data_IF_730640489310
#
_entry.id   IF_730640489310
#
_cell.length_a   1.000
_cell.length_b   1.000
_cell.length_c   1.000
_cell.angle_alpha   90.00
_cell.angle_beta   90.00
_cell.angle_gamma   90.00
#
_symmetry.space_group_name_H-M   'P 1'
#
loop_
_entity.id
_entity.type
_entity.pdbx_description
1 polymer ?
#
# COMPACT_ATOMS: atom_id res chain seq x y z
N UNK A 1 -2.88 -26.30 8.53
CA UNK A 1 -3.94 -24.90 8.94
C UNK A 1 -3.13 -24.78 10.52
N UNK A 2 -2.65 -23.78 10.89
CA UNK A 2 -2.17 -23.02 11.93
C UNK A 2 -2.96 -24.01 13.99
N UNK A 3 -2.77 -24.40 14.73
CA UNK A 3 -3.49 -24.78 15.93
C UNK A 3 -4.48 -23.95 16.25
N UNK A 4 -4.01 -22.62 16.66
CA UNK A 4 -5.07 -21.64 16.93
C UNK A 4 -4.78 -20.75 16.12
N UNK A 5 -6.49 -20.03 15.67
CA UNK A 5 -6.40 -18.88 14.60
C UNK A 5 -5.84 -17.70 14.60
N UNK A 6 -4.25 -17.41 14.02
CA UNK A 6 -4.20 -16.44 14.29
C UNK A 6 -4.24 -15.28 13.63
N UNK A 7 -4.94 -13.80 14.61
CA UNK A 7 -5.10 -12.64 13.72
C UNK A 7 -4.13 -11.74 13.70
N UNK A 8 -3.79 -11.60 12.10
CA UNK A 8 -2.33 -10.90 12.00
C UNK A 8 -2.60 -9.35 11.70
N UNK A 9 -1.53 -8.21 11.66
CA UNK A 9 -1.78 -7.36 11.70
C UNK A 9 -0.20 -7.06 11.16
N UNK A 10 -0.13 -6.63 9.24
CA UNK A 10 1.48 -6.26 8.97
C UNK A 10 1.66 -4.92 8.76
N UNK A 11 2.37 -4.04 8.96
CA UNK A 11 2.60 -2.45 9.06
C UNK A 11 3.77 -2.65 8.05
N UNK A 12 3.71 -1.17 7.34
CA UNK A 12 4.80 -0.29 6.84
C UNK A 12 4.78 0.81 6.71
N UNK A 13 5.45 1.50 6.32
CA UNK A 13 5.04 3.05 6.35
C UNK A 13 3.86 3.64 5.26
N UNK A 14 4.07 3.25 4.58
CA UNK A 14 3.05 3.96 3.25
C UNK A 14 1.42 3.26 2.98
N UNK A 15 1.84 1.64 3.51
CA UNK A 15 0.47 0.68 2.96
C UNK A 15 0.30 0.45 1.85
N UNK A 16 1.79 0.69 1.26
CA UNK A 16 1.46 0.77 -0.71
C UNK A 16 2.18 -0.91 -0.99
N UNK A 17 3.44 -1.20 -0.70
CA UNK A 17 4.44 -2.15 -0.95
C UNK A 17 4.48 -3.56 -0.03
N UNK A 18 5.31 -3.09 0.52
CA UNK A 18 5.93 -4.25 2.13
C UNK A 18 4.78 -4.75 2.73
N UNK A 19 4.12 -4.00 3.68
CA UNK A 19 2.71 -4.16 4.19
C UNK A 19 1.61 -5.14 3.15
N UNK A 20 1.71 -4.73 2.02
CA UNK A 20 0.60 -5.27 0.72
C UNK A 20 0.32 -6.28 0.11
N UNK A 21 2.24 -6.86 -0.15
CA UNK A 21 2.65 -7.92 -0.49
C UNK A 21 2.91 -9.34 0.62
N UNK A 22 3.06 -8.63 1.92
CA UNK A 22 2.55 -9.62 2.60
C UNK A 22 0.84 -10.13 3.03
N UNK A 23 0.62 -9.07 3.33
CA UNK A 23 -0.94 -8.75 3.33
C UNK A 23 -1.68 -10.25 2.13
N UNK A 24 -1.44 -10.15 1.09
CA UNK A 24 -1.63 -10.84 -0.34
C UNK A 24 -1.18 -12.22 0.13
N UNK A 25 -0.13 -12.24 0.19
CA UNK A 25 0.20 -13.79 0.39
C UNK A 25 0.10 -14.14 1.63
N UNK A 26 -0.14 -13.80 2.77
CA UNK A 26 -1.04 -14.42 4.14
C UNK A 26 -2.73 -14.73 3.98
N UNK A 27 -3.07 -13.46 3.17
CA UNK A 27 -4.69 -13.41 2.83
C UNK A 27 -5.12 -15.18 2.03
N UNK A 28 -3.82 -15.32 1.13
CA UNK A 28 -4.25 -16.27 -0.12
C UNK A 28 -3.82 -17.62 0.52
N UNK A 29 -2.69 -17.60 1.89
CA UNK A 29 -2.95 -19.06 2.81
C UNK A 29 -3.62 -18.91 3.80
N UNK A 30 -4.73 -18.60 3.81
CA UNK A 30 -6.04 -18.23 4.83
C UNK A 30 -6.02 -17.69 6.22
N UNK A 31 -5.02 -16.56 6.74
CA UNK A 31 -5.06 -16.26 7.66
C UNK A 31 -5.85 -14.86 7.50
N UNK A 32 -6.32 -14.26 9.06
CA UNK A 32 -7.45 -13.30 8.88
C UNK A 32 -6.09 -12.51 9.02
N UNK A 33 -5.73 -11.58 8.32
CA UNK A 33 -4.50 -10.43 8.15
C UNK A 33 -5.13 -9.46 7.71
N UNK A 34 -4.78 -8.39 8.56
CA UNK A 34 -5.15 -7.09 8.07
C UNK A 34 -3.44 -6.16 7.93
N UNK A 35 -3.73 -5.21 7.13
CA UNK A 35 -2.47 -4.12 6.28
C UNK A 35 -2.48 -2.63 7.08
N UNK A 36 -1.55 -2.21 7.31
CA UNK A 36 -1.45 -0.63 7.81
C UNK A 36 -0.34 0.09 7.21
N UNK A 37 -0.41 1.75 7.52
CA UNK A 37 0.72 2.65 7.61
C UNK A 37 1.00 3.09 8.93
N UNK A 38 2.19 3.74 9.02
CA UNK A 38 2.61 4.10 10.56
C UNK A 38 2.73 5.84 9.90
N UNK A 39 2.87 6.04 8.52
CA UNK A 39 3.43 7.35 8.19
C UNK A 39 2.29 8.12 8.22
N UNK A 40 2.89 9.74 8.47
CA UNK A 40 1.45 10.68 7.89
C UNK A 40 0.79 10.68 7.08
N UNK A 41 1.36 10.58 6.00
CA UNK A 41 0.81 10.70 4.50
C UNK A 41 1.27 9.26 3.72
N UNK A 42 0.71 8.84 3.00
CA UNK A 42 0.95 7.78 1.78
C UNK A 42 2.39 8.64 0.99
N UNK A 43 2.76 7.74 0.64
CA UNK A 43 4.29 8.87 -0.05
C UNK A 43 4.19 7.57 -1.42
N UNK A 44 3.87 8.02 -2.71
CA UNK A 44 4.46 7.31 -4.02
C UNK A 44 5.77 7.85 -4.22
N UNK A 45 6.87 7.18 -5.27
CA UNK A 45 7.74 7.72 -5.68
C UNK A 45 7.23 8.80 -6.90
N UNK A 46 8.01 10.05 -7.47
CA UNK A 46 7.51 10.87 -8.16
C UNK A 46 8.89 10.89 -9.44
N UNK A 47 8.35 11.97 -10.18
CA UNK A 47 9.76 12.06 -11.30
C UNK A 47 10.91 12.36 -11.03
N UNK A 48 11.52 12.66 -9.76
CA UNK A 48 12.23 12.96 -8.94
C UNK A 48 12.39 12.85 -7.36
N UNK A 49 13.53 12.58 -6.93
CA UNK A 49 13.79 12.09 -5.44
C UNK A 49 13.05 12.92 -4.26
N UNK A 50 13.24 14.41 -4.84
CA UNK A 50 12.27 15.15 -3.92
C UNK A 50 10.85 15.86 -4.28
N UNK A 51 10.59 15.06 -5.18
CA UNK A 51 8.88 15.69 -5.50
C UNK A 51 7.89 13.85 -5.33
N UNK A 52 7.87 13.57 -4.45
CA UNK A 52 7.27 12.91 -4.20
C UNK A 52 5.75 12.55 -4.76
N UNK A 53 4.77 11.84 -5.13
CA UNK A 53 3.57 11.79 -4.78
C UNK A 53 2.96 11.21 -3.11
N UNK A 54 2.37 12.12 -2.97
CA UNK A 54 1.64 12.25 -1.55
C UNK A 54 -0.03 12.21 -1.26
N UNK A 55 -0.52 11.81 -0.95
CA UNK A 55 -1.89 11.60 -0.54
C UNK A 55 -2.00 11.32 0.90
N UNK A 56 -3.35 11.30 1.71
CA UNK A 56 -4.16 11.27 2.46
C UNK A 56 -4.16 9.52 3.04
N UNK A 57 -4.57 9.32 3.97
CA UNK A 57 -4.99 8.06 3.78
C UNK A 57 -6.72 7.27 4.08
N UNK A 58 -7.40 8.87 3.62
CA UNK A 58 -8.61 8.90 2.93
C UNK A 58 -8.54 8.43 1.63
N UNK A 59 -7.57 8.66 0.61
CA UNK A 59 -7.37 8.66 -0.71
C UNK A 59 -7.64 6.97 -0.86
N UNK A 60 -8.40 6.52 -1.86
CA UNK A 60 -8.15 5.20 -2.34
C UNK A 60 -7.10 5.11 -2.91
N UNK A 61 -6.99 3.63 -3.20
CA UNK A 61 -6.11 3.15 -4.49
C UNK A 61 -6.13 3.48 -5.91
N UNK A 62 -7.59 3.60 -6.07
CA UNK A 62 -8.13 3.93 -7.56
C UNK A 62 -8.10 5.64 -7.68
N UNK A 63 -8.21 6.27 -6.49
CA UNK A 63 -8.31 7.79 -6.86
C UNK A 63 -6.62 7.83 -6.77
N UNK A 64 -5.78 6.87 -6.43
CA UNK A 64 -4.32 7.34 -6.46
C UNK A 64 -3.82 7.12 -7.96
N UNK A 65 -4.69 5.58 -8.05
CA UNK A 65 -3.90 5.30 -9.61
C UNK A 65 -4.56 6.32 -11.00
N UNK A 66 -5.62 6.88 -10.94
CA UNK A 66 -6.35 7.52 -11.88
C UNK A 66 -5.47 9.14 -11.59
N UNK A 67 -5.12 9.46 -10.45
CA UNK A 67 -4.35 10.62 -10.77
C UNK A 67 -2.72 10.31 -11.03
N UNK A 68 -1.88 9.15 -10.93
CA UNK A 68 -1.17 9.07 -11.20
C UNK A 68 -0.82 9.14 -12.79
N UNK A 69 -2.04 8.38 -13.31
CA UNK A 69 -2.37 7.91 -14.98
C UNK A 69 -2.29 9.25 -15.94
N UNK A 70 -3.05 10.06 -15.00
CA UNK A 70 -3.13 11.47 -15.36
C UNK A 70 -1.92 12.44 -15.53
N UNK A 71 -1.24 12.06 -14.64
CA UNK A 71 0.43 12.90 -14.47
C UNK A 71 0.71 12.81 -15.46
N UNK A 72 1.40 10.92 -15.47
CA UNK A 72 2.41 11.01 -16.26
C UNK A 72 2.54 9.28 -16.52
N UNK A 73 1.38 9.28 -18.05
CA UNK A 73 1.14 7.31 -18.04
C UNK A 73 2.62 6.59 -18.32
N UNK A 74 3.46 7.51 -18.85
CA UNK A 74 4.98 6.43 -19.44
C UNK A 74 5.30 6.40 -17.92
N UNK A 75 5.90 7.08 -17.15
CA UNK A 75 6.12 7.01 -15.76
C UNK A 75 5.60 6.18 -15.03
N UNK A 76 4.39 6.47 -14.74
CA UNK A 76 3.58 5.14 -14.11
C UNK A 76 3.03 4.08 -14.88
N UNK A 77 2.99 2.96 -15.58
CA UNK A 77 2.60 1.70 -16.06
C UNK A 77 1.54 1.52 -15.48
#
# INVERSE_FOLDING_TARGET
MPAHPLRVAVVCSSNQNRSMEAHNILSKRGFDVRSFGTGTHVKLPGPAPDKPNIYDFKTTYEQMYNDLVRKDKELYP
#
